data_IF_352975675653
#
_entry.id   IF_352975675653
#
_cell.length_a   1.000
_cell.length_b   1.000
_cell.length_c   1.000
_cell.angle_alpha   90.00
_cell.angle_beta   90.00
_cell.angle_gamma   90.00
#
_symmetry.space_group_name_H-M   'P 1'
#
loop_
_entity.id
_entity.type
_entity.pdbx_description
1 polymer ?
#
# COMPACT_ATOMS: atom_id res chain seq x y z
N UNK A 1 -4.93 -29.06 -9.14
CA UNK A 1 -4.88 -28.48 -8.12
C UNK A 1 -6.31 -27.45 -8.97
N UNK A 2 -7.42 -27.09 -8.06
CA UNK A 2 -8.00 -25.88 -8.94
C UNK A 2 -7.50 -24.51 -8.37
N UNK A 3 -7.59 -24.04 -9.91
CA UNK A 3 -6.40 -22.19 -9.17
C UNK A 3 -7.73 -21.43 -9.50
N UNK A 4 -8.21 -21.02 -10.46
CA UNK A 4 -9.71 -20.34 -9.86
C UNK A 4 -10.97 -21.11 -10.99
N UNK A 5 -12.18 -20.66 -9.85
CA UNK A 5 -13.55 -20.91 -10.58
C UNK A 5 -14.38 -19.64 -10.95
N UNK A 6 -14.89 -20.23 -12.61
CA UNK A 6 -15.82 -19.00 -12.54
C UNK A 6 -17.83 -19.46 -12.47
N UNK A 7 -18.22 -18.89 -11.94
CA UNK A 7 -19.74 -19.94 -11.93
C UNK A 7 -20.90 -18.93 -11.35
N UNK A 8 -22.25 -19.40 -11.61
CA UNK A 8 -23.28 -18.89 -10.44
C UNK A 8 -23.13 -19.16 -9.13
N UNK A 9 -23.68 -18.10 -8.14
CA UNK A 9 -24.03 -18.83 -6.81
C UNK A 9 -25.15 -19.40 -6.64
N UNK A 10 -25.48 -20.39 -6.29
CA UNK A 10 -26.66 -21.29 -6.65
C UNK A 10 -26.91 -21.06 -4.98
N UNK A 11 -26.19 -21.46 -4.28
CA UNK A 11 -26.93 -21.72 -2.50
C UNK A 11 -25.71 -21.04 -2.01
N UNK A 12 -25.64 -19.51 -0.92
CA UNK A 12 -24.79 -19.20 0.03
C UNK A 12 -25.39 -19.59 1.94
N UNK A 13 -24.41 -19.97 1.95
CA UNK A 13 -24.42 -20.82 3.85
C UNK A 13 -23.24 -19.70 4.57
N UNK A 14 -23.42 -20.43 5.71
CA UNK A 14 -23.02 -19.62 6.92
C UNK A 14 -21.27 -19.34 6.74
N UNK A 15 -20.84 -20.53 6.05
CA UNK A 15 -19.04 -19.77 5.98
C UNK A 15 -18.58 -20.99 4.55
N UNK A 16 -19.78 -20.98 3.46
CA UNK A 16 -19.17 -21.23 1.52
C UNK A 16 -20.39 -20.93 1.00
N UNK A 17 -20.05 -20.77 0.20
CA UNK A 17 -21.13 -21.06 -1.09
C UNK A 17 -21.24 -22.15 -1.77
N UNK A 18 -22.15 -22.75 -3.08
CA UNK A 18 -22.34 -23.59 -3.84
C UNK A 18 -22.10 -22.66 -5.48
N UNK A 19 -21.20 -22.89 -5.73
CA UNK A 19 -20.82 -22.12 -6.85
C UNK A 19 -21.11 -23.40 -8.05
N UNK A 20 -21.89 -22.80 -9.28
CA UNK A 20 -22.19 -23.48 -10.16
C UNK A 20 -21.29 -23.40 -11.35
N UNK A 21 -20.47 -24.15 -11.71
CA UNK A 21 -19.60 -24.08 -13.24
C UNK A 21 -20.25 -25.30 -13.88
N UNK A 22 -20.90 -24.99 -15.14
CA UNK A 22 -21.02 -25.43 -16.16
C UNK A 22 -22.23 -26.85 -15.57
N UNK A 23 -22.85 -26.64 -15.06
CA UNK A 23 -23.70 -27.76 -14.28
C UNK A 23 -23.30 -28.35 -12.88
N UNK A 24 -22.53 -28.43 -12.67
CA UNK A 24 -21.32 -28.83 -11.27
C UNK A 24 -21.23 -27.96 -10.15
N UNK A 25 -21.85 -28.10 -8.95
CA UNK A 25 -21.60 -27.95 -7.94
C UNK A 25 -20.25 -27.46 -7.38
N UNK A 26 -19.83 -26.51 -7.17
CA UNK A 26 -18.45 -26.41 -6.06
C UNK A 26 -18.84 -26.03 -4.73
N UNK A 27 -18.72 -26.70 -3.72
CA UNK A 27 -18.63 -26.23 -2.30
C UNK A 27 -17.06 -25.33 -2.06
N UNK A 28 -17.47 -23.92 -1.97
CA UNK A 28 -16.34 -23.69 -1.91
C UNK A 28 -16.09 -22.13 -0.86
N UNK A 29 -15.25 -22.84 0.60
CA UNK A 29 -15.30 -21.82 1.78
C UNK A 29 -15.00 -20.95 1.53
N UNK A 30 -15.50 -19.49 1.95
CA UNK A 30 -14.97 -18.48 1.96
C UNK A 30 -14.88 -17.46 3.08
N UNK A 31 -14.63 -16.37 3.37
CA UNK A 31 -14.42 -15.44 4.74
C UNK A 31 -15.44 -14.91 4.50
N UNK A 32 -16.23 -14.53 5.61
CA UNK A 32 -17.41 -13.70 6.36
C UNK A 32 -17.56 -12.57 5.51
N UNK A 33 -16.36 -11.91 5.37
CA UNK A 33 -16.06 -10.65 4.34
C UNK A 33 -16.33 -11.04 2.94
N UNK A 34 -16.07 -11.93 2.29
CA UNK A 34 -16.12 -12.13 0.82
C UNK A 34 -17.59 -13.15 1.05
N UNK A 35 -18.18 -13.70 1.69
CA UNK A 35 -19.47 -14.22 1.13
C UNK A 35 -20.33 -12.89 1.66
N UNK A 36 -19.85 -11.82 2.43
CA UNK A 36 -21.08 -10.51 2.10
C UNK A 36 -21.23 -10.11 0.67
N UNK A 37 -20.16 -10.37 -0.32
CA UNK A 37 -19.90 -10.06 -1.34
C UNK A 37 -20.73 -10.64 -2.37
N UNK A 38 -21.09 -12.00 -2.09
CA UNK A 38 -21.71 -13.04 -3.00
C UNK A 38 -23.24 -12.96 -2.39
N UNK A 39 -24.25 -12.61 -3.80
CA UNK A 39 -25.76 -13.01 -3.26
C UNK A 39 -25.89 -14.46 -4.65
N UNK A 40 -26.75 -15.06 -4.23
CA UNK A 40 -27.43 -16.05 -4.67
C UNK A 40 -27.99 -15.20 -6.28
N UNK A 41 -27.65 -16.30 -7.25
CA UNK A 41 -27.65 -15.88 -8.70
C UNK A 41 -26.44 -14.92 -9.58
N UNK A 42 -25.87 -14.69 -8.42
CA UNK A 42 -24.90 -13.47 -8.95
C UNK A 42 -23.52 -14.43 -9.79
N UNK A 43 -22.96 -13.90 -10.63
CA UNK A 43 -21.93 -14.43 -11.47
C UNK A 43 -20.47 -13.95 -10.72
N UNK A 44 -19.97 -14.91 -10.36
CA UNK A 44 -18.51 -14.44 -9.28
C UNK A 44 -17.27 -15.58 -10.12
N UNK A 45 -16.21 -14.50 -10.05
CA UNK A 45 -14.91 -15.43 -10.64
C UNK A 45 -14.24 -15.30 -8.67
N UNK A 46 -13.96 -16.80 -8.30
CA UNK A 46 -13.01 -16.68 -7.47
C UNK A 46 -11.73 -17.41 -7.50
N UNK A 47 -10.25 -16.59 -6.94
CA UNK A 47 -9.46 -17.25 -6.89
C UNK A 47 -9.21 -18.29 -5.85
N UNK A 48 -9.26 -19.88 -6.42
CA UNK A 48 -8.86 -21.50 -5.19
C UNK A 48 -7.95 -21.56 -5.16
N UNK A 49 -7.78 -21.85 -3.84
CA UNK A 49 -6.87 -22.96 -3.25
C UNK A 49 -7.37 -23.87 -2.36
N UNK A 50 -6.67 -25.21 -2.82
CA UNK A 50 -7.01 -26.27 -2.61
C UNK A 50 -6.60 -26.80 -1.39
N UNK A 51 -6.80 -27.25 -0.39
CA UNK A 51 -6.32 -27.44 0.64
C UNK A 51 -6.44 -29.33 0.53
N UNK A 52 -5.68 -30.60 0.67
CA UNK A 52 -6.06 -31.52 0.79
C UNK A 52 -5.38 -31.88 2.31
N UNK A 53 -6.56 -32.20 3.16
CA UNK A 53 -6.46 -32.60 4.89
C UNK A 53 -6.20 -34.25 4.64
N UNK A 54 -5.16 -34.69 4.36
CA UNK A 54 -4.53 -35.92 4.64
C UNK A 54 -5.01 -36.88 5.78
N UNK A 55 -5.72 -36.26 6.55
CA UNK A 55 -5.95 -37.28 7.83
C UNK A 55 -7.55 -37.49 7.44
N UNK A 56 -8.27 -36.84 7.08
CA UNK A 56 -9.88 -37.08 6.38
C UNK A 56 -9.91 -37.73 5.28
N UNK A 57 -9.31 -37.19 4.23
CA UNK A 57 -9.21 -37.74 2.85
C UNK A 57 -9.87 -36.84 2.38
N UNK A 58 -10.39 -35.78 2.47
CA UNK A 58 -11.25 -34.66 2.05
C UNK A 58 -10.53 -33.14 1.18
N UNK A 59 -10.55 -32.74 0.14
CA UNK A 59 -10.21 -31.86 -0.24
C UNK A 59 -11.10 -30.63 -0.24
N UNK A 60 -10.81 -29.71 -0.07
CA UNK A 60 -11.11 -28.58 0.31
C UNK A 60 -10.85 -27.24 -0.28
N UNK A 61 -11.72 -26.32 -0.96
CA UNK A 61 -11.89 -25.56 -1.86
C UNK A 61 -11.63 -24.25 -0.88
N UNK A 62 -11.28 -23.33 -1.16
CA UNK A 62 -10.99 -21.78 -0.16
C UNK A 62 -11.15 -20.74 -1.44
N UNK A 63 -12.37 -20.08 -1.47
CA UNK A 63 -12.07 -18.97 -2.39
C UNK A 63 -11.71 -17.53 -1.90
N UNK A 64 -11.33 -16.51 -2.87
CA UNK A 64 -10.75 -15.68 -2.48
C UNK A 64 -11.34 -14.69 -3.93
N UNK A 65 -11.87 -13.26 -3.75
CA UNK A 65 -12.37 -12.12 -4.59
C UNK A 65 -10.65 -11.74 -4.80
N UNK A 66 -10.12 -11.82 -3.75
CA UNK A 66 -8.97 -10.88 -4.10
C UNK A 66 -8.03 -11.64 -4.03
N UNK A 67 -6.77 -10.84 -4.83
CA UNK A 67 -5.19 -11.69 -5.12
C UNK A 67 -4.90 -11.79 -3.31
N UNK A 68 -4.83 -10.21 -2.90
CA UNK A 68 -4.69 -10.18 -1.60
C UNK A 68 -5.25 -11.01 -0.23
N UNK A 69 -6.12 -11.30 -0.18
CA UNK A 69 -6.65 -12.22 0.68
C UNK A 69 -6.74 -14.00 0.67
N UNK A 70 -6.17 -14.09 -0.31
CA UNK A 70 -5.55 -15.62 -0.38
C UNK A 70 -3.87 -15.48 -0.25
N UNK A 71 -3.40 -14.51 -0.65
CA UNK A 71 -1.76 -14.42 -0.32
C UNK A 71 -2.19 -14.12 1.85
N UNK A 72 -2.89 -13.35 2.08
CA UNK A 72 -3.20 -13.16 3.80
C UNK A 72 -3.49 -14.81 3.91
N UNK A 73 -4.22 -15.49 3.77
CA UNK A 73 -4.31 -16.74 3.96
C UNK A 73 -3.41 -17.63 3.99
N UNK A 74 -2.55 -17.77 2.84
CA UNK A 74 -1.21 -18.35 2.72
C UNK A 74 -0.21 -18.18 3.27
N UNK A 75 -0.10 -16.76 3.98
CA UNK A 75 0.64 -16.36 4.93
C UNK A 75 0.57 -17.01 6.38
N UNK A 76 -0.62 -16.69 6.89
CA UNK A 76 -1.41 -17.10 7.84
C UNK A 76 -0.87 -18.46 8.24
N UNK A 77 -1.58 -19.51 7.31
CA UNK A 77 -1.25 -21.02 7.44
C UNK A 77 0.02 -21.32 7.39
N UNK A 78 0.97 -20.54 7.00
CA UNK A 78 2.40 -20.46 6.95
C UNK A 78 2.92 -20.96 8.89
N UNK A 79 2.43 -20.09 9.46
CA UNK A 79 2.50 -19.97 11.05
C UNK A 79 1.81 -21.29 11.43
N UNK A 80 3.00 -21.67 12.45
CA UNK A 80 2.90 -22.76 13.24
C UNK A 80 1.82 -23.13 14.00
N UNK A 81 0.55 -23.98 14.09
CA UNK A 81 -0.21 -23.99 14.50
C UNK A 81 -1.65 -23.92 13.93
N UNK A 82 -1.35 -22.36 12.98
CA UNK A 82 -2.49 -21.83 12.30
C UNK A 82 -3.48 -23.06 10.99
N UNK A 83 -4.35 -23.74 11.36
CA UNK A 83 -5.47 -24.42 10.90
C UNK A 83 -6.21 -23.25 9.40
N UNK A 84 -6.50 -23.85 8.29
CA UNK A 84 -7.16 -23.15 7.20
C UNK A 84 -8.38 -22.37 8.05
N UNK A 85 -8.97 -23.05 8.23
CA UNK A 85 -10.13 -22.73 9.10
C UNK A 85 -9.80 -21.15 10.34
N UNK A 86 -9.02 -21.77 10.58
CA UNK A 86 -8.85 -20.73 12.10
C UNK A 86 -8.58 -19.39 11.54
N UNK A 87 -7.22 -19.77 9.87
CA UNK A 87 -6.83 -18.39 9.14
C UNK A 87 -8.16 -17.61 8.51
N UNK A 88 -8.88 -18.37 8.21
CA UNK A 88 -10.78 -17.83 7.75
C UNK A 88 -11.52 -17.16 8.21
N UNK A 89 -11.38 -17.60 9.80
CA UNK A 89 -11.90 -17.13 10.85
C UNK A 89 -10.89 -15.78 10.78
N UNK A 90 -10.06 -15.42 11.16
CA UNK A 90 -9.30 -14.43 11.56
C UNK A 90 -9.42 -13.51 10.11
N UNK A 91 -9.54 -13.74 9.04
CA UNK A 91 -9.46 -12.78 7.90
C UNK A 91 -10.88 -12.51 7.86
N UNK A 92 -12.25 -13.06 8.35
CA UNK A 92 -13.20 -12.64 9.14
C UNK A 92 -13.67 -11.63 9.50
N UNK A 93 -12.56 -11.16 10.61
CA UNK A 93 -12.41 -10.34 11.50
C UNK A 93 -11.39 -9.18 11.49
N UNK A 94 -10.74 -9.52 10.46
CA UNK A 94 -9.39 -8.29 11.14
C UNK A 94 -8.62 -7.78 8.94
N UNK A 95 -9.04 -6.60 9.16
CA UNK A 95 -8.05 -6.23 7.86
C UNK A 95 -6.41 -6.50 7.82
N UNK A 96 -6.18 -6.13 6.82
CA UNK A 96 -4.48 -6.72 7.11
C UNK A 96 -3.96 -5.57 7.69
N UNK A 97 -4.27 -4.32 8.33
CA UNK A 97 -3.68 -3.92 9.18
C UNK A 97 -3.89 -4.13 10.49
N UNK A 98 -4.92 -4.72 10.99
CA UNK A 98 -5.48 -5.42 11.73
C UNK A 98 -4.81 -6.47 12.16
N UNK A 99 -4.65 -7.40 10.97
CA UNK A 99 -3.80 -8.62 10.90
C UNK A 99 -2.54 -8.27 11.45
N UNK A 100 -1.51 -7.31 11.04
CA UNK A 100 -0.54 -6.79 10.96
C UNK A 100 -0.47 -6.04 13.03
N UNK A 101 -1.35 -5.73 13.34
CA UNK A 101 -1.94 -5.50 14.77
C UNK A 101 -1.66 -7.27 15.52
N UNK A 102 -2.52 -8.25 15.01
CA UNK A 102 -2.79 -9.14 15.03
C UNK A 102 -1.32 -10.07 15.00
N UNK A 103 -0.80 -10.21 14.04
CA UNK A 103 1.03 -10.43 14.23
C UNK A 103 1.23 -9.53 15.27
N UNK A 104 1.63 -8.70 15.26
CA UNK A 104 2.42 -8.01 16.11
C UNK A 104 2.19 -8.38 17.62
N UNK A 105 0.86 -8.56 18.07
CA UNK A 105 0.41 -9.25 19.41
C UNK A 105 0.75 -10.58 19.54
N UNK A 106 0.91 -11.49 18.65
CA UNK A 106 1.33 -13.15 18.41
C UNK A 106 2.90 -12.98 18.59
N UNK A 107 3.41 -12.46 18.01
CA UNK A 107 4.58 -12.00 18.60
C UNK A 107 4.78 -11.17 19.89
N UNK A 108 4.09 -10.33 20.11
CA UNK A 108 4.59 -10.04 21.39
C UNK A 108 4.53 -11.03 22.39
N UNK A 109 3.30 -11.77 22.53
CA UNK A 109 3.00 -13.09 23.18
C UNK A 109 4.11 -14.06 22.70
N UNK A 110 5.06 -14.27 21.24
CA UNK A 110 5.87 -14.92 21.35
C UNK A 110 6.95 -14.33 21.86
N UNK A 111 7.54 -12.91 21.84
CA UNK A 111 8.51 -12.01 22.47
C UNK A 111 8.63 -11.78 23.80
N UNK A 112 7.58 -11.96 24.26
CA UNK A 112 7.08 -12.29 26.24
C UNK A 112 7.87 -13.58 26.24
N UNK A 113 8.12 -14.67 25.83
CA UNK A 113 8.38 -15.93 25.63
C UNK A 113 9.56 -15.78 25.44
N UNK A 114 10.27 -15.69 24.24
CA UNK A 114 11.89 -14.94 23.53
C UNK A 114 11.97 -13.81 23.65
N UNK A 115 13.64 -13.93 23.90
CA UNK A 115 14.11 -12.15 24.09
C UNK A 115 14.14 -11.70 22.26
N UNK A 116 13.79 -11.63 21.15
CA UNK A 116 13.63 -11.26 20.05
C UNK A 116 13.37 -10.48 19.32
N UNK A 117 13.48 -10.00 18.24
CA UNK A 117 13.28 -8.94 17.53
C UNK A 117 11.85 -8.90 16.50
N UNK A 118 11.25 -8.23 16.13
CA UNK A 118 10.12 -8.71 15.30
C UNK A 118 11.06 -8.82 13.59
N UNK A 119 10.18 -9.81 13.01
CA UNK A 119 10.52 -9.55 11.88
C UNK A 119 10.54 -8.97 10.82
N UNK A 120 11.62 -8.66 9.54
CA UNK A 120 12.11 -7.23 8.89
C UNK A 120 10.71 -7.32 8.56
N UNK A 121 10.04 -5.85 7.93
CA UNK A 121 8.76 -5.57 7.25
C UNK A 121 8.90 -5.04 6.28
N UNK A 122 8.47 -5.23 5.06
CA UNK A 122 8.24 -4.46 3.78
C UNK A 122 7.20 -3.70 3.48
N UNK A 123 7.25 -2.66 3.58
CA UNK A 123 5.51 -1.86 3.09
C UNK A 123 6.12 -1.03 1.83
N UNK A 124 4.90 -1.32 0.67
CA UNK A 124 4.98 -1.24 -0.37
C UNK A 124 3.57 -0.83 -0.93
N UNK A 125 3.79 0.49 -1.29
CA UNK A 125 2.53 0.72 -1.94
C UNK A 125 2.48 2.71 -2.53
N UNK A 126 1.84 2.92 -3.45
CA UNK A 126 1.37 4.35 -3.84
C UNK A 126 1.92 5.17 -2.80
N UNK A 127 2.38 6.57 -3.25
CA UNK A 127 2.86 7.66 -1.93
C UNK A 127 1.94 8.10 -1.18
N UNK A 128 2.16 8.62 -0.08
CA UNK A 128 1.43 10.01 0.73
C UNK A 128 -0.32 8.38 1.14
N UNK A 129 0.39 7.12 1.52
CA UNK A 129 -0.67 6.11 1.82
C UNK A 129 -0.49 5.96 3.66
N UNK A 130 0.48 6.59 4.16
CA UNK A 130 0.91 6.46 5.34
C UNK A 130 1.78 5.32 5.78
N UNK A 131 2.77 4.74 4.83
CA UNK A 131 4.08 3.50 5.12
C UNK A 131 4.95 4.03 6.29
N UNK A 132 5.69 5.68 6.43
CA UNK A 132 6.28 5.94 7.46
C UNK A 132 5.15 6.25 8.88
N UNK A 133 4.21 6.57 8.72
CA UNK A 133 2.81 6.82 10.19
C UNK A 133 2.89 5.26 10.42
N UNK A 134 2.97 3.99 9.69
CA UNK A 134 2.74 2.63 9.85
C UNK A 134 3.51 2.33 11.02
N UNK A 135 5.25 2.39 10.36
CA UNK A 135 6.25 2.10 11.28
C UNK A 135 6.62 2.56 12.22
N UNK A 136 6.41 3.81 12.32
CA UNK A 136 5.90 4.37 13.75
C UNK A 136 5.72 4.23 14.78
N UNK A 137 4.10 3.60 14.30
CA UNK A 137 2.84 3.02 15.08
C UNK A 137 3.42 1.84 15.82
N UNK A 138 4.29 0.78 14.87
CA UNK A 138 4.96 0.01 15.30
C UNK A 138 6.03 -0.12 16.50
N UNK A 139 6.97 1.13 16.05
CA UNK A 139 7.87 1.05 16.73
C UNK A 139 7.16 1.10 18.64
N UNK A 140 6.31 2.39 18.32
CA UNK A 140 5.49 2.87 19.74
C UNK A 140 4.72 1.40 20.01
N UNK A 141 4.01 0.88 19.43
CA UNK A 141 3.34 -0.44 19.97
C UNK A 141 4.58 -1.32 20.36
N UNK A 142 5.42 -1.85 20.00
CA UNK A 142 6.63 -2.61 20.16
C UNK A 142 7.28 -2.02 21.82
N UNK A 143 7.18 -0.89 21.58
CA UNK A 143 8.16 0.04 23.01
C UNK A 143 9.53 0.13 22.83
N UNK A 144 10.17 0.44 21.78
CA UNK A 144 11.20 0.17 21.39
C UNK A 144 11.89 1.85 20.54
N UNK A 145 12.86 2.38 20.50
CA UNK A 145 13.14 3.16 19.62
C UNK A 145 13.22 3.49 18.10
N UNK A 146 12.64 4.62 17.90
CA UNK A 146 12.42 4.56 16.34
C UNK A 146 13.44 5.32 15.39
N UNK A 147 14.29 4.90 14.81
CA UNK A 147 15.32 5.65 13.85
C UNK A 147 14.82 5.40 12.13
N UNK A 148 14.59 6.64 11.44
CA UNK A 148 14.79 7.02 10.33
C UNK A 148 15.55 7.13 9.47
N UNK A 149 15.58 6.83 8.47
CA UNK A 149 16.26 7.33 6.80
C UNK A 149 15.83 7.23 5.84
N UNK A 150 16.61 7.30 5.10
CA UNK A 150 16.11 7.08 3.49
C UNK A 150 17.16 6.44 2.31
N UNK A 151 16.93 5.90 1.40
CA UNK A 151 17.91 4.96 0.40
C UNK A 151 18.73 6.10 -0.07
N UNK A 152 18.29 7.30 -0.82
CA UNK A 152 19.63 8.05 -1.29
C UNK A 152 20.32 8.49 -0.41
N UNK A 153 19.65 8.87 0.95
CA UNK A 153 20.94 9.28 2.35
C UNK A 153 21.98 8.75 2.39
N UNK A 154 22.04 7.24 2.18
CA UNK A 154 22.59 5.69 2.22
C UNK A 154 23.73 5.93 0.54
N UNK A 155 25.06 6.14 1.25
CA UNK A 155 25.70 6.14 -0.55
C UNK A 155 26.55 5.63 -0.40
N UNK A 156 27.45 5.28 0.85
CA UNK A 156 28.39 4.42 1.18
C UNK A 156 28.16 3.45 2.24
N UNK A 157 28.43 2.23 2.23
CA UNK A 157 28.54 1.46 3.55
C UNK A 157 28.61 2.03 5.05
N UNK A 158 29.93 2.77 4.95
CA UNK A 158 30.16 3.74 5.84
C UNK A 158 28.80 4.09 6.27
N UNK A 159 28.14 4.73 5.85
CA UNK A 159 26.85 5.40 6.34
C UNK A 159 25.85 4.61 6.79
N UNK A 160 25.78 3.62 5.94
CA UNK A 160 24.37 2.58 7.03
C UNK A 160 25.63 2.08 7.96
N UNK A 161 26.68 1.65 8.41
CA UNK A 161 27.28 1.05 9.58
C UNK A 161 27.49 2.00 10.36
N UNK A 162 27.22 3.43 10.34
CA UNK A 162 26.84 4.33 11.61
C UNK A 162 25.77 4.31 12.10
N UNK A 163 24.73 3.77 11.06
CA UNK A 163 23.14 4.26 11.48
C UNK A 163 22.82 2.88 12.06
N UNK A 164 23.75 1.66 11.72
CA UNK A 164 23.34 -0.04 12.81
C UNK A 164 24.16 0.22 13.53
N UNK A 165 25.30 0.99 13.54
CA UNK A 165 26.17 0.67 15.10
C UNK A 165 25.40 1.12 16.24
N UNK A 166 24.61 2.16 15.68
CA UNK A 166 23.92 3.18 16.83
C UNK A 166 22.28 2.69 17.46
N UNK A 167 22.03 1.09 16.62
CA UNK A 167 20.84 0.79 17.16
C UNK A 167 21.08 0.19 18.58
N UNK A 168 20.02 0.15 19.74
CA UNK A 168 19.97 -0.75 20.51
C UNK A 168 18.92 -2.28 20.07
N UNK A 169 19.17 -3.54 20.73
CA UNK A 169 18.40 -4.13 20.75
C UNK A 169 16.86 -3.87 20.64
N UNK A 170 16.37 -4.65 19.30
CA UNK A 170 14.71 -4.51 19.58
C UNK A 170 14.43 -3.29 18.97
N UNK A 171 15.66 -2.22 18.74
CA UNK A 171 14.94 -0.98 17.28
C UNK A 171 14.40 -1.16 16.25
N UNK A 172 13.71 0.13 16.02
CA UNK A 172 13.08 -0.17 14.88
C UNK A 172 14.11 0.42 13.72
N UNK A 173 14.78 0.52 12.80
CA UNK A 173 15.17 0.82 11.77
C UNK A 173 14.06 1.11 10.24
N UNK A 174 14.08 2.20 10.29
CA UNK A 174 13.11 2.55 9.09
C UNK A 174 14.10 3.35 7.66
N UNK A 175 13.56 2.95 6.25
CA UNK A 175 14.16 3.16 5.25
C UNK A 175 13.41 3.60 4.32
N UNK A 176 13.37 4.67 4.39
CA UNK A 176 12.21 5.11 3.35
C UNK A 176 12.85 4.77 2.03
N UNK A 177 12.04 4.66 0.80
CA UNK A 177 12.67 4.80 -0.78
C UNK A 177 14.50 3.63 -0.85
N UNK A 178 13.65 2.47 -0.02
CA UNK A 178 14.26 1.32 -0.14
C UNK A 178 15.28 0.78 -1.36
N UNK A 179 14.21 1.16 -2.48
CA UNK A 179 15.04 0.52 -3.81
C UNK A 179 15.60 1.61 -4.46
N UNK A 180 16.04 2.76 -3.84
CA UNK A 180 17.33 3.89 -3.99
C UNK A 180 18.25 3.27 -3.72
N UNK A 181 18.64 1.82 -2.67
CA UNK A 181 19.61 1.82 -2.10
C UNK A 181 20.71 1.22 -3.36
N UNK A 182 22.06 1.82 -3.24
CA UNK A 182 23.10 1.42 -4.33
C UNK A 182 23.59 -0.52 -3.79
N UNK A 183 23.41 -0.90 -5.03
CA UNK A 183 23.65 -2.76 -5.10
C UNK A 183 24.52 -2.70 -4.03
N UNK A 184 25.97 -2.03 -3.50
CA UNK A 184 27.10 -2.31 -2.67
C UNK A 184 26.79 -2.11 -1.29
N UNK A 185 25.76 -1.50 -0.92
CA UNK A 185 24.61 -1.20 0.47
C UNK A 185 24.01 -2.22 0.53
N UNK A 186 22.91 -2.65 -0.33
CA UNK A 186 21.96 -3.93 -0.31
C UNK A 186 23.39 -4.88 0.42
N UNK A 187 24.40 -5.34 -0.50
CA UNK A 187 25.05 -6.39 0.10
C UNK A 187 25.69 -6.23 0.89
N UNK A 188 25.50 -5.22 1.84
CA UNK A 188 26.20 -5.34 3.13
C UNK A 188 24.69 -5.25 4.35
N UNK A 189 23.69 -4.90 3.42
CA UNK A 189 22.21 -4.49 4.34
C UNK A 189 21.96 -6.48 4.58
N UNK A 190 22.20 -7.11 3.68
CA UNK A 190 22.10 -8.87 3.57
C UNK A 190 22.08 -9.32 4.80
N UNK A 191 23.91 -9.13 5.31
CA UNK A 191 24.06 -10.07 6.48
C UNK A 191 23.95 -9.38 7.85
N UNK A 192 23.36 -7.63 7.67
CA UNK A 192 23.04 -7.01 8.83
C UNK A 192 22.02 -7.79 8.83
N UNK A 193 21.04 -7.84 7.94
CA UNK A 193 19.82 -8.47 8.14
C UNK A 193 19.15 -9.96 8.14
N UNK A 194 20.40 -10.75 8.36
CA UNK A 194 20.32 -12.11 8.38
C UNK A 194 20.99 -12.94 9.43
N UNK A 195 21.98 -12.19 9.83
CA UNK A 195 23.40 -12.47 10.80
C UNK A 195 23.26 -11.54 12.00
N UNK A 196 22.76 -10.43 11.77
CA UNK A 196 22.80 -9.26 12.63
C UNK A 196 24.48 -9.25 12.71
N UNK A 197 25.02 -8.61 11.74
CA UNK A 197 26.51 -8.43 11.53
C UNK A 197 26.64 -7.70 10.02
N UNK A 198 27.73 -7.36 10.65
CA UNK A 198 28.57 -6.04 9.43
C UNK A 198 29.58 -6.48 9.33
N UNK A 199 30.09 -6.49 8.18
CA UNK A 199 31.27 -6.76 7.41
C UNK A 199 32.18 -5.56 6.60
N UNK A 200 32.85 -4.59 7.09
CA UNK A 200 33.31 -3.67 6.51
C UNK A 200 35.03 -3.72 6.34
N UNK A 201 35.05 -3.54 4.88
CA UNK A 201 36.71 -3.77 4.11
C UNK A 201 37.46 -2.08 4.90
N UNK A 202 38.29 -2.49 5.79
CA UNK A 202 39.18 -0.70 6.29
C UNK A 202 40.24 -1.16 5.46
N UNK A 203 40.83 -0.38 5.30
CA UNK A 203 42.23 -0.16 4.48
C UNK A 203 41.92 0.52 3.23
N UNK A 204 43.05 0.84 2.38
CA UNK A 204 43.47 0.78 1.20
C UNK A 204 44.69 -0.07 0.39
N UNK A 205 44.05 -1.07 -0.97
CA UNK A 205 45.02 -1.55 -1.73
C UNK A 205 45.77 -3.12 -0.65
N UNK A 206 46.85 -3.54 -1.08
CA UNK A 206 47.19 -4.78 -0.56
C UNK A 206 47.25 -5.36 0.81
N UNK A 207 46.62 -4.10 1.80
CA UNK A 207 46.45 -4.06 3.02
C UNK A 207 44.88 -4.09 4.13
N UNK A 208 44.26 -4.08 2.28
CA UNK A 208 42.74 -4.22 3.22
C UNK A 208 42.38 -5.40 3.81
N UNK A 209 41.67 -4.89 4.97
CA UNK A 209 41.35 -6.18 6.43
C UNK A 209 40.17 -5.64 6.65
N UNK A 210 39.05 -7.34 6.96
CA UNK A 210 37.68 -7.33 6.35
C UNK A 210 37.67 -7.09 8.79
N UNK A 211 36.86 -6.22 8.87
CA UNK A 211 36.29 -6.00 10.24
C UNK A 211 35.13 -6.45 10.19
N UNK A 212 34.56 -7.50 11.57
CA UNK A 212 33.13 -8.29 11.32
C UNK A 212 33.02 -7.56 12.75
N UNK A 213 31.56 -6.44 12.48
CA UNK A 213 30.83 -5.86 13.89
C UNK A 213 29.89 -6.64 14.45
N UNK A 214 29.62 -7.00 15.25
CA UNK A 214 28.16 -7.51 15.86
C UNK A 214 27.22 -6.74 16.15
N UNK A 215 25.87 -6.68 15.31
CA UNK A 215 25.02 -6.12 15.55
C UNK A 215 23.73 -6.43 16.56
N UNK A 216 22.83 -5.69 17.67
CA UNK A 216 22.06 -6.25 18.20
C UNK A 216 21.12 -6.48 17.36
N UNK A 217 19.81 -7.68 17.55
CA UNK A 217 18.91 -7.83 16.97
C UNK A 217 18.13 -6.96 16.88
N UNK A 218 17.59 -6.20 15.37
CA UNK A 218 16.70 -5.25 15.37
C UNK A 218 15.67 -5.13 13.97
N UNK A 219 14.52 -4.24 14.23
CA UNK A 219 13.58 -4.72 13.03
C UNK A 219 14.08 -4.28 11.99
N UNK A 220 14.29 -4.47 10.65
CA UNK A 220 14.50 -3.48 9.44
C UNK A 220 12.50 -3.39 8.57
N UNK A 221 12.45 -1.82 8.40
CA UNK A 221 11.00 -1.46 8.03
C UNK A 221 11.53 -0.97 6.74
N UNK A 222 11.42 -1.44 5.35
CA UNK A 222 11.76 -0.74 4.42
C UNK A 222 10.53 -0.37 4.04
N UNK A 223 10.57 0.69 2.73
CA UNK A 223 9.73 1.33 2.69
C UNK A 223 9.56 1.73 0.62
N UNK A 224 9.07 1.34 -0.03
CA UNK A 224 9.07 1.60 -1.59
C UNK A 224 7.73 1.78 -2.32
N UNK A 225 7.72 2.96 -3.13
CA UNK A 225 6.64 2.92 -3.96
C UNK A 225 6.85 2.50 -5.03
N UNK A 226 7.98 1.90 -5.59
CA UNK A 226 8.56 0.90 -7.06
C UNK A 226 8.66 -0.36 -6.35
N UNK A 227 8.03 -1.58 -5.94
CA UNK A 227 8.30 -3.11 -5.89
C UNK A 227 9.41 -4.02 -6.69
N UNK A 228 8.60 -3.20 -8.03
CA UNK A 228 9.46 -3.75 -9.06
C UNK A 228 10.92 -3.77 -9.68
N UNK A 229 11.90 -2.45 -8.16
CA UNK A 229 13.21 -1.86 -8.86
C UNK A 229 13.69 -2.48 -7.33
N UNK A 230 12.94 -3.64 -6.52
CA UNK A 230 13.95 -4.42 -5.51
C UNK A 230 14.05 -5.32 -6.13
N UNK A 231 15.80 -5.43 -5.67
CA UNK A 231 16.35 -7.31 -5.76
C UNK A 231 15.73 -8.17 -5.36
N UNK A 232 15.49 -9.39 -5.79
CA UNK A 232 15.34 -10.27 -5.33
C UNK A 232 15.78 -10.79 -4.21
N UNK A 233 16.98 -10.94 -3.87
CA UNK A 233 17.38 -11.15 -2.73
C UNK A 233 17.36 -9.89 -1.54
N UNK A 234 17.09 -8.76 -1.82
CA UNK A 234 16.39 -7.85 -0.87
C UNK A 234 15.29 -7.72 -0.13
N UNK A 235 14.55 -8.21 -1.34
CA UNK A 235 12.96 -8.86 -0.88
C UNK A 235 12.33 -9.91 -0.37
N UNK A 236 13.48 -11.11 -0.62
CA UNK A 236 13.00 -12.22 -0.27
C UNK A 236 13.62 -12.40 1.32
N UNK A 237 14.46 -10.96 1.78
CA UNK A 237 14.71 -11.30 3.62
C UNK A 237 13.84 -10.54 4.33
N UNK A 238 12.51 -10.31 3.71
CA UNK A 238 11.82 -9.32 4.34
C UNK A 238 10.38 -10.76 4.68
N UNK A 239 10.22 -10.55 5.95
CA UNK A 239 9.56 -11.89 6.23
C UNK A 239 8.25 -11.15 6.51
N UNK A 240 8.11 -9.82 6.23
CA UNK A 240 6.31 -9.55 6.51
C UNK A 240 6.59 -8.31 5.51
N UNK A 241 6.05 -8.77 4.22
CA UNK A 241 5.89 -7.86 2.82
C UNK A 241 4.20 -7.42 2.93
N UNK A 242 3.92 -6.00 2.95
CA UNK A 242 2.80 -5.06 3.44
C UNK A 242 2.37 -4.36 1.75
N UNK A 243 1.55 -4.24 1.29
CA UNK A 243 0.81 -3.72 0.13
C UNK A 243 -0.12 -2.63 1.02
N UNK A 244 0.31 -1.63 0.92
CA UNK A 244 -0.90 -0.17 1.19
C UNK A 244 -1.54 0.00 -0.31
N UNK A 245 -2.49 0.14 -0.42
CA UNK A 245 -4.03 0.37 -0.71
C UNK A 245 -4.38 1.16 -0.42
N UNK A 246 -4.95 2.19 -1.86
CA UNK A 246 -5.35 3.55 -1.72
C UNK A 246 -6.64 3.55 -0.71
N UNK A 247 -7.24 4.19 -0.22
CA UNK A 247 -8.13 4.26 1.27
C UNK A 247 -9.21 4.48 0.85
N UNK A 248 -9.90 4.02 1.16
CA UNK A 248 -12.14 3.95 0.87
C UNK A 248 -12.27 5.54 1.27
N UNK A 249 -13.40 5.86 0.77
CA UNK A 249 -14.52 6.75 1.00
C UNK A 249 -14.70 7.09 2.54
N UNK A 250 -15.09 6.00 2.91
CA UNK A 250 -15.58 6.34 4.64
C UNK A 250 -14.24 6.46 5.19
N UNK A 251 -13.35 5.62 4.68
CA UNK A 251 -11.79 5.74 5.47
C UNK A 251 -11.24 7.22 5.44
N UNK A 252 -11.46 7.80 4.21
CA UNK A 252 -11.21 8.98 4.24
C UNK A 252 -11.82 9.99 4.73
N UNK A 253 -13.42 9.96 5.53
CA UNK A 253 -14.08 10.79 5.94
C UNK A 253 -13.47 10.61 7.29
N UNK A 254 -13.42 9.58 7.98
CA UNK A 254 -12.96 9.46 9.54
C UNK A 254 -11.55 9.83 9.78
N UNK A 255 -10.87 9.98 8.63
CA UNK A 255 -9.23 10.79 8.81
C UNK A 255 -9.34 12.07 8.77
N UNK A 256 -10.05 12.76 8.22
CA UNK A 256 -10.07 13.86 7.73
C UNK A 256 -11.48 14.50 9.09
N UNK A 257 -12.41 13.69 9.34
CA UNK A 257 -12.74 13.94 10.84
C UNK A 257 -12.17 14.24 11.81
N UNK A 258 -10.83 13.42 11.63
CA UNK A 258 -9.60 13.52 13.05
C UNK A 258 -8.85 14.75 12.44
N UNK A 259 -8.68 14.68 11.39
CA UNK A 259 -7.86 15.64 10.92
C UNK A 259 -7.99 16.93 11.55
N UNK A 260 -9.89 17.21 11.49
CA UNK A 260 -10.21 18.36 11.67
C UNK A 260 -10.27 18.97 13.40
N UNK A 261 -10.83 17.95 13.96
CA UNK A 261 -10.26 18.04 15.49
C UNK A 261 -9.14 18.56 15.38
N UNK A 262 -8.07 17.82 15.20
CA UNK A 262 -6.40 18.17 15.75
C UNK A 262 -6.17 19.81 15.30
N UNK A 263 -6.93 20.24 13.82
CA UNK A 263 -6.76 20.87 14.07
C UNK A 263 -7.10 22.25 14.32
N UNK A 264 -8.25 22.02 15.20
CA UNK A 264 -9.18 22.54 15.90
C UNK A 264 -10.37 23.41 14.75
N UNK A 265 -10.24 22.63 13.87
CA UNK A 265 -11.61 23.43 12.86
C UNK A 265 -13.04 22.96 12.69
N UNK A 266 -13.86 23.63 12.52
CA UNK A 266 -15.19 23.27 12.69
C UNK A 266 -15.19 23.00 11.56
N UNK A 267 -16.10 21.55 11.15
CA UNK A 267 -16.54 21.11 9.81
C UNK A 267 -17.79 20.51 9.55
N UNK A 268 -18.68 20.75 8.80
CA UNK A 268 -19.45 19.74 8.08
C UNK A 268 -19.58 18.30 7.61
N UNK A 269 -20.62 17.31 7.83
CA UNK A 269 -20.48 16.03 7.47
C UNK A 269 -20.87 16.56 5.68
N UNK A 270 -21.18 17.40 5.24
CA UNK A 270 -21.19 17.50 3.71
C UNK A 270 -19.36 18.03 3.12
N UNK A 271 -19.10 18.77 3.99
CA UNK A 271 -17.75 19.23 3.53
C UNK A 271 -16.74 18.22 3.86
N UNK A 272 -16.68 17.87 5.28
CA UNK A 272 -15.95 16.38 4.86
C UNK A 272 -15.94 15.43 3.74
N UNK A 273 -16.86 15.13 3.17
CA UNK A 273 -17.34 14.27 2.06
C UNK A 273 -16.97 14.95 0.36
N UNK A 274 -16.79 16.37 0.56
CA UNK A 274 -16.62 16.90 -0.68
C UNK A 274 -14.94 16.96 -0.66
N UNK A 275 -14.48 16.86 0.45
CA UNK A 275 -12.98 16.87 0.50
C UNK A 275 -12.28 15.32 0.48
N UNK A 276 -13.21 14.58 0.88
CA UNK A 276 -13.25 12.91 0.73
C UNK A 276 -13.16 12.50 -0.65
N UNK A 277 -13.94 12.46 -1.49
CA UNK A 277 -13.99 12.73 -3.30
C UNK A 277 -12.89 13.29 -3.46
N UNK A 278 -12.39 14.79 -3.26
CA UNK A 278 -11.14 15.27 -4.26
C UNK A 278 -9.73 14.38 -3.66
N UNK A 279 -9.92 13.84 -2.72
CA UNK A 279 -8.62 13.17 -2.11
C UNK A 279 -7.67 12.11 -2.27
N UNK A 280 -8.10 11.30 -3.70
CA UNK A 280 -7.96 10.48 -4.50
C UNK A 280 -7.56 8.88 -3.68
N UNK A 281 -8.16 8.77 -2.36
CA UNK A 281 -8.02 7.37 -1.66
C UNK A 281 -6.45 7.80 -0.87
N UNK A 282 -6.26 9.05 -0.63
CA UNK A 282 -5.03 9.23 -0.97
C UNK A 282 -5.12 10.10 1.17
N UNK A 283 -4.81 9.33 2.46
CA UNK A 283 -4.75 10.66 3.29
C UNK A 283 -3.70 11.91 3.78
N UNK A 284 -2.83 11.58 2.54
CA UNK A 284 -1.85 12.74 2.90
C UNK A 284 -2.68 14.05 1.57
N UNK A 285 -3.45 13.26 0.67
CA UNK A 285 -3.96 14.72 0.07
C UNK A 285 -4.88 15.01 1.19
N UNK A 286 -6.02 14.20 1.38
CA UNK A 286 -6.86 14.74 2.41
C UNK A 286 -6.42 15.63 3.57
N UNK A 287 -5.42 15.13 4.10
CA UNK A 287 -4.89 15.86 5.02
C UNK A 287 -4.48 17.61 4.76
N UNK A 288 -3.80 17.68 3.25
CA UNK A 288 -3.20 18.68 3.07
C UNK A 288 -4.51 19.88 2.42
N UNK A 289 -5.34 19.28 1.91
CA UNK A 289 -6.55 19.94 1.37
C UNK A 289 -7.54 20.39 2.61
N UNK A 290 -7.51 19.79 3.54
CA UNK A 290 -8.08 19.94 3.90
C UNK A 290 -7.18 21.52 5.46
N UNK A 291 -6.15 21.54 5.49
CA UNK A 291 -5.47 22.45 5.93
C UNK A 291 -5.36 23.97 5.16
N UNK A 292 -5.38 23.53 3.64
CA UNK A 292 -5.63 24.69 2.27
C UNK A 292 -7.01 25.01 2.64
N UNK A 293 -8.08 24.63 2.81
CA UNK A 293 -9.51 25.01 3.18
C UNK A 293 -9.51 25.55 4.74
N UNK A 294 -9.11 25.51 5.77
CA UNK A 294 -8.72 25.85 6.88
C UNK A 294 -8.61 27.42 7.00
N UNK A 295 -7.04 27.59 6.17
CA UNK A 295 -6.32 28.39 5.79
C UNK A 295 -6.95 29.68 5.06
N UNK A 296 -8.05 29.18 4.05
CA UNK A 296 -8.70 29.89 3.34
C UNK A 296 -9.83 30.61 4.20
N UNK A 297 -10.71 29.84 5.17
CA UNK A 297 -11.92 29.56 5.89
C UNK A 297 -11.39 31.37 6.91
N UNK A 298 -9.89 30.91 7.50
CA UNK A 298 -9.44 32.02 8.40
C UNK A 298 -9.29 33.42 7.72
N UNK A 299 -8.71 33.78 6.30
CA UNK A 299 -8.58 34.77 5.51
C UNK A 299 -10.06 35.50 5.31
N UNK A 300 -11.44 34.71 5.42
CA UNK A 300 -12.31 35.47 5.26
C UNK A 300 -13.57 35.28 6.48
N UNK A 301 -12.74 35.24 7.32
CA UNK A 301 -13.61 35.53 8.67
C UNK A 301 -14.85 34.72 9.12
N UNK A 302 -14.99 33.73 8.62
CA UNK A 302 -15.67 32.34 8.26
C UNK A 302 -14.84 31.14 9.68
N UNK A 303 -16.21 30.83 10.48
CA UNK A 303 -15.80 30.08 11.73
C UNK A 303 -16.19 28.59 11.21
N UNK A 304 -16.65 28.26 10.31
CA UNK A 304 -17.27 26.66 9.78
C UNK A 304 -16.75 26.91 8.58
N UNK A 305 -16.71 25.55 8.16
CA UNK A 305 -15.93 25.09 6.61
C UNK A 305 -16.95 24.30 6.69
N UNK A 306 -18.25 24.91 5.72
CA UNK A 306 -19.40 24.15 4.85
C UNK A 306 -18.66 23.31 3.56
N UNK A 307 -20.20 23.27 2.91
CA UNK A 307 -20.00 22.15 1.83
C UNK A 307 -19.29 23.36 0.52
N UNK A 308 -20.11 24.08 0.46
CA UNK A 308 -19.83 25.36 -0.70
C UNK A 308 -18.59 25.69 -0.24
N UNK A 309 -18.49 26.20 0.75
CA UNK A 309 -16.54 26.96 1.34
C UNK A 309 -15.73 26.27 0.57
N UNK A 310 -15.59 24.66 1.16
CA UNK A 310 -14.86 23.71 0.74
C UNK A 310 -14.70 23.37 -0.73
N UNK A 311 -15.99 23.98 -1.67
CA UNK A 311 -16.30 23.37 -3.07
C UNK A 311 -15.15 24.33 -3.72
N UNK A 312 -15.35 25.95 -3.20
CA UNK A 312 -14.56 27.41 -3.77
C UNK A 312 -13.48 27.18 -3.39
N UNK A 313 -12.82 27.06 -2.07
CA UNK A 313 -11.90 26.65 -2.24
C UNK A 313 -11.03 25.58 -3.02
N UNK A 314 -11.69 24.68 -3.14
CA UNK A 314 -11.06 23.40 -3.99
C UNK A 314 -10.71 23.79 -5.32
N UNK A 315 -12.13 24.29 -5.65
CA UNK A 315 -12.19 24.94 -7.49
C UNK A 315 -10.77 26.19 -7.83
N UNK A 316 -10.76 26.72 -6.73
CA UNK A 316 -9.74 28.10 -6.43
C UNK A 316 -8.43 27.32 -6.67
N UNK A 317 -7.88 26.48 -6.04
CA UNK A 317 -6.95 25.21 -5.92
C UNK A 317 -6.69 25.01 -7.09
N UNK A 318 -7.47 25.32 -8.27
CA UNK A 318 -7.45 24.33 -9.36
C UNK A 318 -7.73 22.77 -9.55
N UNK A 319 -8.31 21.85 -8.46
CA UNK A 319 -8.77 20.86 -8.37
C UNK A 319 -10.08 20.46 -8.52
N UNK A 320 -10.64 19.30 -10.10
CA UNK A 320 -11.86 19.29 -10.41
C UNK A 320 -12.67 18.12 -9.27
N UNK A 321 -13.88 17.88 -9.83
CA UNK A 321 -14.63 17.18 -8.92
C UNK A 321 -14.03 15.56 -8.51
N UNK A 322 -13.13 15.41 -9.63
CA UNK A 322 -12.23 13.78 -9.50
C UNK A 322 -11.71 13.90 -8.58
N UNK A 323 -11.35 15.33 -8.42
CA UNK A 323 -9.71 15.35 -7.48
C UNK A 323 -8.46 15.51 -8.30
N UNK A 324 -8.63 16.03 -9.62
CA UNK A 324 -7.82 16.16 -10.55
C UNK A 324 -7.02 17.46 -10.05
N UNK A 325 -5.54 17.81 -10.78
CA UNK A 325 -5.49 19.02 -10.77
C UNK A 325 -4.45 19.30 -11.85
N UNK A 326 -4.34 20.35 -12.14
CA UNK A 326 -3.57 21.29 -13.55
C UNK A 326 -3.16 20.31 -13.91
N UNK A 327 -2.22 19.88 -13.50
CA UNK A 327 -1.12 18.64 -14.05
C UNK A 327 -1.78 17.30 -14.35
N UNK A 328 -2.82 16.66 -14.19
CA UNK A 328 -3.47 15.56 -14.70
C UNK A 328 -3.87 15.90 -15.42
N UNK A 329 -4.84 17.42 -15.47
CA UNK A 329 -5.81 17.63 -16.55
C UNK A 329 -4.88 18.23 -17.72
N UNK A 330 -3.53 18.65 -17.68
CA UNK A 330 -2.96 18.66 -18.58
C UNK A 330 -1.97 17.26 -19.61
N UNK A 331 -1.73 17.13 -18.65
CA UNK A 331 -1.15 15.20 -19.08
C UNK A 331 -2.50 14.49 -20.09
N UNK A 332 -3.63 14.55 -19.49
CA UNK A 332 -4.93 14.05 -19.88
C UNK A 332 -5.51 15.02 -21.35
N UNK A 333 -5.30 16.33 -21.18
CA UNK A 333 -5.39 16.77 -22.65
C UNK A 333 -4.56 16.68 -23.53
N UNK A 334 -3.16 16.64 -23.07
CA UNK A 334 -1.93 16.09 -23.88
C UNK A 334 -2.06 14.52 -24.82
N UNK A 335 -2.72 13.83 -24.23
CA UNK A 335 -2.79 12.40 -24.32
C UNK A 335 -3.96 12.57 -25.72
N UNK A 336 -5.17 13.40 -25.45
CA UNK A 336 -6.40 13.46 -26.52
C UNK A 336 -5.87 13.98 -27.20
N UNK A 337 -5.06 15.01 -27.71
CA UNK A 337 -4.64 15.57 -29.08
C UNK A 337 -3.52 14.37 -29.48
N UNK A 338 -3.47 13.62 -29.08
CA UNK A 338 -2.42 12.79 -29.47
C UNK A 338 -3.33 11.85 -30.43
N UNK A 339 -2.78 11.32 -31.56
CA UNK A 339 -3.02 9.86 -32.31
C UNK A 339 -2.44 8.38 -31.45
N UNK A 340 -2.88 8.00 -31.17
CA UNK A 340 -2.11 6.68 -30.16
C UNK A 340 -1.33 6.40 -29.80
N UNK A 341 -1.05 5.39 -29.01
CA UNK A 341 0.21 4.89 -27.84
C UNK A 341 1.21 5.91 -27.60
N UNK A 342 1.57 7.01 -26.54
CA UNK A 342 2.67 8.04 -26.54
C UNK A 342 3.58 7.42 -25.37
N UNK A 343 5.03 7.51 -25.42
CA UNK A 343 5.83 7.04 -24.99
C UNK A 343 5.95 7.78 -23.67
N UNK A 344 6.75 7.66 -22.80
CA UNK A 344 6.66 8.23 -22.02
C UNK A 344 7.86 9.37 -21.63
N UNK A 345 8.87 9.39 -21.74
CA UNK A 345 9.68 10.37 -22.80
C UNK A 345 8.97 11.91 -23.30
N UNK A 346 8.19 11.12 -24.16
CA UNK A 346 7.44 12.56 -25.15
C UNK A 346 6.39 13.47 -23.86
N UNK A 347 5.90 12.63 -23.16
CA UNK A 347 4.86 13.16 -21.75
C UNK A 347 5.51 13.76 -21.80
N UNK A 348 6.74 13.63 -20.56
CA UNK A 348 7.70 14.29 -20.23
C UNK A 348 8.06 15.70 -20.38
N UNK A 349 8.76 15.40 -22.37
CA UNK A 349 8.65 16.72 -22.47
C UNK A 349 8.05 17.65 -22.73
N UNK A 350 6.80 17.39 -23.12
CA UNK A 350 5.53 17.82 -23.59
C UNK A 350 4.61 19.04 -22.37
N UNK A 351 5.26 18.05 -20.96
CA UNK A 351 4.87 18.65 -19.72
C UNK A 351 5.90 19.38 -19.15
N UNK A 352 7.47 19.10 -19.19
CA UNK A 352 8.02 19.77 -18.94
C UNK A 352 8.43 19.19 -17.91
N UNK A 353 8.07 18.03 -17.00
CA UNK A 353 7.67 17.27 -16.11
C UNK A 353 9.01 16.09 -15.99
N UNK A 354 9.53 15.73 -14.85
CA UNK A 354 10.46 14.30 -14.73
C UNK A 354 9.44 13.01 -14.79
N UNK A 355 9.79 12.43 -16.05
CA UNK A 355 9.47 11.08 -15.78
C UNK A 355 8.94 10.11 -14.60
N UNK A 356 9.93 10.55 -13.40
CA UNK A 356 9.65 10.28 -12.63
C UNK A 356 8.71 10.39 -11.28
N UNK A 357 8.45 11.43 -11.49
CA UNK A 357 7.41 12.56 -11.12
C UNK A 357 6.26 12.11 -11.58
N UNK A 358 5.72 11.65 -12.92
CA UNK A 358 5.11 11.49 -13.37
C UNK A 358 4.56 9.97 -13.40
N UNK A 359 5.16 8.86 -13.48
CA UNK A 359 5.15 7.67 -12.98
C UNK A 359 4.68 7.46 -11.69
N UNK A 360 5.23 8.40 -10.43
CA UNK A 360 4.61 8.12 -9.28
C UNK A 360 3.70 9.23 -8.45
N UNK A 361 3.39 10.17 -9.23
CA UNK A 361 2.52 11.05 -9.04
C UNK A 361 0.87 11.49 -9.56
N UNK A 362 1.39 11.34 -10.37
CA UNK A 362 0.26 11.71 -11.63
C UNK A 362 -0.17 9.96 -11.99
N UNK A 363 0.30 9.10 -12.87
CA UNK A 363 -0.06 8.32 -13.67
C UNK A 363 -1.00 7.32 -12.45
N UNK A 364 -0.41 6.79 -11.24
CA UNK A 364 -1.17 5.86 -10.35
C UNK A 364 -2.97 6.16 -10.10
N UNK A 365 -3.25 7.53 -9.90
CA UNK A 365 -4.41 7.79 -10.02
C UNK A 365 -5.08 7.69 -10.97
N UNK A 366 -4.94 8.23 -12.51
CA UNK A 366 -5.49 8.15 -13.24
C UNK A 366 -5.75 6.60 -14.01
N UNK A 367 -4.31 5.64 -13.45
CA UNK A 367 -4.81 4.60 -13.95
C UNK A 367 -5.94 3.98 -12.94
N UNK A 368 -6.20 4.24 -11.76
CA UNK A 368 -6.72 3.94 -10.68
C UNK A 368 -8.54 3.86 -11.46
N UNK A 369 -8.33 4.82 -11.74
CA UNK A 369 -9.83 5.91 -12.28
C UNK A 369 -9.93 5.29 -13.77
N UNK A 370 -8.87 4.40 -13.97
CA UNK A 370 -9.08 4.03 -15.58
C UNK A 370 -9.16 4.89 -16.50
N UNK A 371 -9.00 6.11 -16.47
CA UNK A 371 -8.74 7.42 -17.13
C UNK A 371 -7.18 6.57 -18.39
N UNK A 372 -6.62 5.98 -17.83
CA UNK A 372 -5.18 6.16 -18.56
C UNK A 372 -4.70 4.88 -18.02
N UNK A 373 -4.41 3.79 -19.45
CA UNK A 373 -3.76 2.74 -19.34
C UNK A 373 -2.32 2.62 -20.47
N UNK A 374 -1.09 1.73 -19.34
CA UNK A 374 -0.23 1.69 -19.83
C UNK A 374 -0.10 -0.11 -20.84
N UNK A 375 0.82 0.91 -21.95
CA UNK A 375 0.80 -0.21 -23.16
C UNK A 375 2.09 -0.66 -23.06
N UNK A 376 2.81 -2.01 -24.09
CA UNK A 376 4.12 -1.97 -24.45
C UNK A 376 4.30 -0.95 -25.38
N UNK A 377 3.54 -0.55 -25.52
CA UNK A 377 4.02 0.85 -27.14
C UNK A 377 3.83 2.40 -26.25
N UNK A 378 3.23 2.53 -25.75
CA UNK A 378 3.30 3.89 -24.60
C UNK A 378 1.56 3.25 -24.14
N UNK A 379 1.47 5.15 -22.97
CA UNK A 379 0.10 5.37 -22.65
C UNK A 379 -1.10 5.98 -23.71
N UNK A 380 -1.98 5.31 -22.75
CA UNK A 380 -3.73 5.84 -23.90
C UNK A 380 -4.72 5.85 -22.98
N UNK A 381 -4.84 6.84 -23.67
CA UNK A 381 -6.57 7.48 -22.78
C UNK A 381 -7.50 6.43 -23.42
N UNK A 382 -8.41 5.87 -21.59
CA UNK A 382 -9.79 5.14 -22.18
C UNK A 382 -10.82 6.14 -22.50
N UNK A 383 -11.81 5.92 -22.47
CA UNK A 383 -13.11 6.08 -23.33
C UNK A 383 -13.55 6.64 -22.73
N UNK A 384 -13.58 6.23 -21.43
CA UNK A 384 -14.14 7.01 -19.74
C UNK A 384 -13.14 8.29 -19.86
N UNK A 385 -12.20 8.42 -20.00
CA UNK A 385 -11.31 9.71 -19.84
C UNK A 385 -11.29 10.61 -21.27
N UNK A 386 -12.33 10.04 -22.45
CA UNK A 386 -12.11 10.82 -23.53
C UNK A 386 -13.61 11.62 -23.55
N UNK A 387 -14.32 10.81 -23.25
CA UNK A 387 -16.00 11.47 -22.36
C UNK A 387 -15.76 12.28 -21.20
N UNK A 388 -14.90 11.99 -20.26
CA UNK A 388 -14.76 12.84 -19.11
C UNK A 388 -14.42 14.62 -19.73
N UNK A 389 -13.19 14.21 -20.94
CA UNK A 389 -12.57 15.17 -21.40
C UNK A 389 -13.71 15.83 -22.37
N UNK A 390 -14.18 15.44 -23.17
CA UNK A 390 -15.42 15.86 -24.00
C UNK A 390 -16.33 16.77 -23.20
N UNK A 391 -16.88 16.38 -22.25
CA UNK A 391 -17.88 16.90 -21.14
C UNK A 391 -17.58 18.52 -20.88
N UNK A 392 -15.89 18.26 -19.94
CA UNK A 392 -15.22 19.70 -19.76
C UNK A 392 -14.66 20.25 -20.05
N UNK A 393 -14.39 19.83 -21.22
CA UNK A 393 -13.90 20.83 -22.74
C UNK A 393 -14.68 22.31 -23.61
N UNK A 394 -16.32 21.54 -22.94
CA UNK A 394 -16.92 23.02 -23.53
C UNK A 394 -17.19 23.91 -22.05
N UNK A 395 -16.47 23.71 -21.20
CA UNK A 395 -16.13 25.15 -20.62
C UNK A 395 -14.73 25.31 -20.32
N UNK A 396 -14.49 26.29 -21.44
CA UNK A 396 -13.21 26.92 -21.80
C UNK A 396 -13.67 28.42 -22.16
#
# INVERSE_FOLDING_TARGET
MIGNLRGIVDEVCSDHIILNVNDVGYIVYLSAKTLSACSIGSRVKLLIDTYANSRENVTQLYGFISKEEQQCLRLLVKVSGVSYKTAMSILSKLTPEQLFLAIINEDKLALKTRAEALDHVLLYGPPGLGKTTLAQIVSKELRVSFRATSGPLLSKAGDLAAVLTTLNAKDVLFIDEIHRLNRSIEEVLYTAMEDFCLDILVGEGPSTRTLRIDLPPFTLIGATTRLGLLSAPLRDRFGIPLHLEFYSFEELVDIIKRGARVLCAEIEKDAVQEIACRARGTPRIALRLLRRIRDFVEVKDDKKITCEIAGSALSKLGIDKMGLNKLDMDYLRFLFNTSGPVGIDTISIALSEDVGNIEETVEPYLIKVSFVKRTPRGRVLTDQAREYLSINSVVC
#
